data_IF_359802096582
#
_entry.id   IF_359802096582
#
_cell.length_a   1.000
_cell.length_b   1.000
_cell.length_c   1.000
_cell.angle_alpha   90.00
_cell.angle_beta   90.00
_cell.angle_gamma   90.00
#
_symmetry.space_group_name_H-M   'P 1'
#
loop_
_entity.id
_entity.type
_entity.pdbx_description
1 polymer ?
#
# COMPACT_ATOMS: atom_id res chain seq x y z
N UNK A 1 -35.48 -60.82 10.76
CA UNK A 1 -34.45 -59.59 10.17
C UNK A 1 -33.97 -59.36 11.32
N UNK A 2 -33.04 -59.09 11.23
CA UNK A 2 -31.54 -58.64 12.16
C UNK A 2 -31.17 -57.30 11.61
N UNK A 3 -31.69 -56.32 11.49
CA UNK A 3 -31.29 -54.70 11.30
C UNK A 3 -30.23 -54.63 12.20
N UNK A 4 -29.38 -54.75 12.19
CA UNK A 4 -28.09 -54.46 13.18
C UNK A 4 -27.63 -53.67 11.78
N UNK A 5 -27.66 -51.95 12.20
CA UNK A 5 -26.75 -51.41 11.99
C UNK A 5 -25.37 -51.73 11.92
N UNK A 6 -24.52 -51.78 11.16
CA UNK A 6 -22.82 -52.46 11.68
C UNK A 6 -22.10 -51.22 12.91
N UNK A 7 -21.84 -51.45 13.63
CA UNK A 7 -20.94 -50.62 14.79
C UNK A 7 -19.97 -50.28 13.61
N UNK A 8 -19.65 -49.14 13.67
CA UNK A 8 -18.23 -48.63 12.79
C UNK A 8 -17.53 -47.27 14.20
N UNK A 9 -16.17 -47.79 13.96
CA UNK A 9 -15.17 -46.61 14.78
C UNK A 9 -14.84 -46.15 13.15
N UNK A 10 -14.44 -44.98 13.83
CA UNK A 10 -13.47 -43.74 13.19
C UNK A 10 -12.22 -43.47 13.75
N UNK A 11 -11.40 -43.11 13.14
CA UNK A 11 -9.76 -42.95 13.52
C UNK A 11 -9.44 -41.55 12.30
N UNK A 12 -8.93 -40.95 13.16
CA UNK A 12 -8.47 -39.59 11.86
C UNK A 12 -6.58 -39.14 12.31
N UNK A 13 -5.94 -39.05 11.40
CA UNK A 13 -4.57 -38.75 11.60
C UNK A 13 -3.99 -38.09 10.55
N UNK A 14 -3.61 -36.80 10.79
CA UNK A 14 -3.32 -36.19 12.80
C UNK A 14 -4.00 -35.93 13.30
N UNK A 15 -4.44 -36.79 14.51
CA UNK A 15 -5.19 -36.68 15.69
C UNK A 15 -4.76 -35.37 16.51
N UNK A 16 -4.09 -34.49 16.83
CA UNK A 16 -3.33 -33.78 17.48
C UNK A 16 -3.65 -32.39 17.49
N UNK A 17 -4.38 -31.67 16.52
CA UNK A 17 -5.53 -30.82 16.49
C UNK A 17 -6.68 -30.59 16.19
N UNK A 18 -7.31 -32.14 16.76
CA UNK A 18 -8.91 -32.44 16.85
C UNK A 18 -9.15 -32.44 17.72
N UNK A 19 -10.25 -32.22 18.58
CA UNK A 19 -10.94 -32.24 20.11
C UNK A 19 -10.64 -33.66 20.17
N UNK A 20 -11.16 -34.59 19.23
CA UNK A 20 -11.13 -36.18 19.48
C UNK A 20 -11.06 -36.78 18.36
N UNK A 21 -9.70 -37.40 17.97
CA UNK A 21 -9.67 -37.91 16.46
C UNK A 21 -10.66 -39.67 16.26
N UNK A 22 -11.61 -39.84 17.10
CA UNK A 22 -12.56 -40.95 17.21
C UNK A 22 -13.51 -40.38 16.72
N UNK A 23 -13.85 -39.11 17.25
CA UNK A 23 -15.67 -38.42 16.26
C UNK A 23 -15.94 -39.37 15.11
N UNK A 24 -17.28 -39.36 14.71
CA UNK A 24 -17.71 -39.15 13.42
C UNK A 24 -17.37 -38.13 12.62
N UNK A 25 -17.45 -36.70 13.56
CA UNK A 25 -17.03 -35.34 13.14
C UNK A 25 -16.13 -34.59 14.25
N UNK A 26 -14.83 -34.49 13.95
CA UNK A 26 -14.05 -34.18 14.91
C UNK A 26 -13.83 -32.59 14.33
N UNK A 27 -13.75 -31.63 15.47
CA UNK A 27 -13.35 -29.66 15.56
C UNK A 27 -12.02 -30.11 15.80
N UNK A 28 -11.94 -29.11 14.16
CA UNK A 28 -10.59 -29.00 13.74
C UNK A 28 -10.17 -27.74 14.57
N UNK A 29 -9.38 -26.83 15.70
CA UNK A 29 -8.91 -25.88 16.34
C UNK A 29 -7.73 -25.10 15.81
N UNK A 30 -6.85 -25.61 15.02
CA UNK A 30 -5.26 -25.06 14.38
C UNK A 30 -5.92 -23.42 13.15
N UNK A 31 -5.99 -22.35 13.95
CA UNK A 31 -6.31 -21.73 12.63
C UNK A 31 -4.94 -21.21 11.94
N UNK A 32 -3.57 -21.79 12.20
CA UNK A 32 -2.75 -21.31 11.58
C UNK A 32 -2.21 -22.06 10.57
N UNK A 33 -2.13 -23.16 10.93
CA UNK A 33 -1.34 -24.30 9.48
C UNK A 33 -2.83 -24.84 8.68
N UNK A 34 -2.63 -25.09 7.45
CA UNK A 34 -3.57 -25.61 6.49
C UNK A 34 -3.05 -27.56 6.75
N UNK A 35 -3.91 -28.51 7.59
CA UNK A 35 -3.78 -29.97 7.36
C UNK A 35 -4.60 -30.64 7.12
N UNK A 36 -3.94 -31.23 6.04
CA UNK A 36 -4.33 -32.61 5.49
C UNK A 36 -4.76 -34.06 6.82
N UNK A 37 -5.73 -34.37 6.81
CA UNK A 37 -6.56 -35.32 7.45
C UNK A 37 -6.76 -36.72 6.90
N UNK A 38 -6.47 -37.90 7.32
CA UNK A 38 -6.95 -39.04 7.26
C UNK A 38 -7.87 -39.93 7.81
N UNK A 39 -9.50 -39.99 7.61
CA UNK A 39 -10.31 -40.61 8.03
C UNK A 39 -10.34 -42.05 7.81
N UNK A 40 -9.88 -42.84 8.81
CA UNK A 40 -10.24 -44.54 8.15
C UNK A 40 -11.33 -44.64 8.97
N UNK A 41 -12.41 -45.44 8.30
CA UNK A 41 -13.75 -45.75 9.03
C UNK A 41 -13.55 -47.47 9.33
N UNK A 42 -13.68 -48.34 10.69
CA UNK A 42 -14.00 -49.37 10.43
C UNK A 42 -14.72 -50.58 10.86
N UNK A 43 -15.55 -51.59 10.66
CA UNK A 43 -16.69 -52.09 10.82
C UNK A 43 -15.90 -53.02 12.53
N UNK A 44 -16.67 -52.59 13.53
CA UNK A 44 -16.23 -53.26 14.84
C UNK A 44 -16.54 -54.84 15.11
N UNK A 45 -15.66 -55.32 15.29
CA UNK A 45 -15.15 -56.73 15.19
C UNK A 45 -14.69 -57.52 13.50
N UNK A 46 -14.85 -56.81 12.69
CA UNK A 46 -14.47 -56.82 11.27
C UNK A 46 -12.67 -56.58 10.89
N UNK A 47 -12.22 -56.82 10.32
CA UNK A 47 -11.02 -56.55 9.19
C UNK A 47 -11.83 -55.22 7.91
N UNK A 48 -12.76 -54.78 7.57
CA UNK A 48 -13.44 -54.24 6.78
C UNK A 48 -13.09 -52.89 7.42
N UNK A 49 -12.22 -52.16 6.70
CA UNK A 49 -11.93 -50.61 6.42
C UNK A 49 -11.58 -49.75 5.47
N UNK A 50 -12.01 -48.57 5.40
CA UNK A 50 -12.14 -47.71 4.35
C UNK A 50 -11.86 -46.47 4.57
N UNK A 51 -10.64 -45.61 3.95
CA UNK A 51 -9.78 -44.52 4.06
C UNK A 51 -10.18 -43.24 2.89
N UNK A 52 -10.28 -42.16 3.59
CA UNK A 52 -10.30 -41.10 2.89
C UNK A 52 -9.65 -39.68 3.52
N UNK A 53 -9.69 -38.82 1.76
CA UNK A 53 -8.72 -37.77 2.64
C UNK A 53 -9.55 -36.58 2.81
N UNK A 54 -9.19 -35.70 4.00
CA UNK A 54 -10.02 -34.56 4.17
C UNK A 54 -9.20 -33.10 4.25
N UNK A 55 -8.99 -32.19 3.22
CA UNK A 55 -7.99 -30.79 3.53
C UNK A 55 -8.47 -29.64 3.65
N UNK A 56 -7.83 -29.85 4.91
CA UNK A 56 -8.36 -28.32 5.77
C UNK A 56 -7.17 -26.96 5.31
N UNK A 57 -7.62 -26.11 4.11
CA UNK A 57 -6.63 -24.70 3.86
C UNK A 57 -6.85 -23.55 5.05
N UNK A 58 -5.90 -22.91 5.29
CA UNK A 58 -6.36 -21.82 5.82
C UNK A 58 -5.52 -20.83 5.36
N UNK A 59 -5.64 -19.96 4.69
CA UNK A 59 -4.93 -18.90 4.71
C UNK A 59 -4.87 -17.32 5.26
N UNK A 60 -3.27 -17.13 5.01
CA UNK A 60 -3.21 -15.84 5.84
C UNK A 60 -3.90 -14.85 5.71
N UNK A 61 -4.53 -14.06 7.07
CA UNK A 61 -4.95 -12.59 6.71
C UNK A 61 -3.94 -11.71 6.80
N UNK A 62 -4.09 -10.42 5.00
CA UNK A 62 -2.68 -9.49 5.62
C UNK A 62 -3.47 -8.32 6.70
N UNK A 63 -2.35 -7.70 7.29
CA UNK A 63 -2.37 -7.22 8.54
C UNK A 63 -1.82 -5.82 7.92
N UNK A 64 -2.61 -4.39 7.53
CA UNK A 64 -1.67 -3.36 6.60
C UNK A 64 -1.91 -2.62 7.56
N UNK A 65 -0.45 -1.85 7.80
CA UNK A 65 -1.00 -0.39 8.51
C UNK A 65 0.37 0.64 7.70
N UNK A 66 -0.14 2.03 7.17
CA UNK A 66 0.20 2.61 6.43
C UNK A 66 0.38 3.77 7.30
N UNK A 67 1.49 4.54 6.73
CA UNK A 67 1.98 5.78 7.26
C UNK A 67 1.88 6.83 5.74
N UNK A 68 1.96 8.01 6.20
CA UNK A 68 1.69 8.90 5.33
C UNK A 68 3.37 9.02 4.53
N UNK A 69 3.65 9.13 3.10
CA UNK A 69 5.02 8.53 2.52
C UNK A 69 5.11 10.40 2.85
N UNK A 70 6.81 10.34 2.47
CA UNK A 70 7.76 12.03 2.63
C UNK A 70 6.96 12.70 1.31
N UNK A 71 7.06 14.30 1.66
CA UNK A 71 6.12 14.69 0.58
C UNK A 71 7.55 14.42 -0.56
N UNK A 72 6.95 15.20 -1.81
CA UNK A 72 7.92 15.05 -2.80
C UNK A 72 7.69 16.74 -3.76
N UNK A 73 8.80 17.15 -4.59
CA UNK A 73 8.29 18.46 -5.26
C UNK A 73 8.26 18.06 -6.98
N UNK A 74 7.28 18.20 -7.60
CA UNK A 74 7.23 18.08 -9.47
C UNK A 74 9.30 17.96 -9.53
N UNK A 75 9.93 17.51 -10.70
CA UNK A 75 8.69 16.18 -11.24
C UNK A 75 8.88 14.55 -10.51
N UNK A 76 9.19 15.08 -9.37
CA UNK A 76 9.23 13.22 -8.66
C UNK A 76 8.00 13.34 -8.46
N UNK A 77 8.16 12.16 -8.14
CA UNK A 77 7.03 11.17 -7.97
C UNK A 77 6.54 10.79 -6.33
N UNK A 78 6.00 9.96 -5.88
CA UNK A 78 5.47 9.36 -4.78
C UNK A 78 5.63 7.59 -5.16
N UNK A 79 6.83 7.17 -4.46
CA UNK A 79 6.76 5.62 -4.38
C UNK A 79 6.21 4.88 -3.45
N UNK A 80 5.03 3.99 -3.99
CA UNK A 80 3.59 3.08 -3.05
C UNK A 80 4.08 1.93 -2.75
N UNK A 81 5.05 1.35 -4.07
CA UNK A 81 5.44 -0.12 -3.66
C UNK A 81 5.85 -0.94 -2.57
N UNK A 82 5.50 -1.93 -1.92
CA UNK A 82 5.81 -2.85 -1.33
C UNK A 82 7.09 -2.97 -0.37
N UNK A 83 8.38 -2.34 -0.89
CA UNK A 83 9.23 -2.23 -0.22
C UNK A 83 9.74 -0.87 0.47
N UNK A 84 8.59 -0.24 0.35
CA UNK A 84 8.44 1.58 0.53
C UNK A 84 8.49 1.19 2.12
N UNK A 85 9.04 2.16 2.86
CA UNK A 85 8.74 2.25 4.25
C UNK A 85 7.52 2.58 5.02
N UNK A 86 6.38 3.07 4.22
CA UNK A 86 5.07 3.96 4.47
C UNK A 86 4.48 2.39 4.82
N UNK A 87 5.09 0.88 4.82
CA UNK A 87 3.93 0.13 5.01
C UNK A 87 5.11 -0.76 6.30
N UNK A 88 5.72 -0.28 7.30
CA UNK A 88 6.17 -0.58 8.27
C UNK A 88 5.04 -0.85 9.33
N UNK A 89 5.67 -2.18 9.87
CA UNK A 89 4.16 -2.90 11.10
C UNK A 89 3.29 -3.46 10.10
N UNK A 90 3.09 -3.47 8.96
CA UNK A 90 2.31 -4.18 7.97
C UNK A 90 2.79 -6.11 8.14
N UNK A 91 2.30 -6.75 8.20
CA UNK A 91 2.00 -7.95 8.04
C UNK A 91 1.09 -8.66 6.66
N UNK A 92 2.45 -9.10 5.43
CA UNK A 92 2.51 -9.30 4.08
C UNK A 92 2.54 -10.87 3.95
N UNK A 93 1.33 -11.62 4.10
CA UNK A 93 1.42 -12.90 3.52
C UNK A 93 2.42 -12.99 2.16
N UNK A 94 3.17 -14.11 1.83
CA UNK A 94 3.78 -14.92 0.60
C UNK A 94 2.21 -14.29 -0.64
N UNK A 95 2.87 -13.57 -1.53
CA UNK A 95 1.50 -13.39 -2.78
C UNK A 95 0.96 -12.30 -2.01
N UNK A 96 0.81 -11.59 -1.67
CA UNK A 96 0.22 -10.22 -1.34
C UNK A 96 0.47 -9.22 -2.50
N UNK A 97 -0.32 -8.79 -3.08
CA UNK A 97 -0.63 -7.45 -4.18
C UNK A 97 -1.35 -6.33 -3.53
N UNK A 98 -0.72 -5.21 -4.25
CA UNK A 98 -1.21 -4.14 -3.52
C UNK A 98 -1.68 -3.10 -4.71
N UNK A 99 -3.13 -2.96 -4.43
CA UNK A 99 -3.99 -1.57 -5.56
C UNK A 99 -4.20 -0.16 -5.24
N UNK A 100 -4.18 0.40 -5.48
CA UNK A 100 -4.53 1.79 -5.45
C UNK A 100 -5.90 2.55 -5.64
N UNK A 101 -6.37 3.25 -5.29
CA UNK A 101 -7.76 3.68 -5.33
C UNK A 101 -7.86 5.03 -4.89
N UNK A 102 -8.90 5.90 -4.93
CA UNK A 102 -9.55 6.99 -4.78
C UNK A 102 -10.25 6.18 -3.61
N UNK A 103 -11.30 7.15 -2.21
CA UNK A 103 -11.67 6.93 -1.19
C UNK A 103 -13.44 6.14 -1.39
N UNK A 104 -13.36 6.32 -2.70
CA UNK A 104 -14.79 5.89 -2.89
C UNK A 104 -14.64 4.74 -3.63
N UNK A 105 -13.53 4.60 -4.04
CA UNK A 105 -13.45 2.65 -4.96
C UNK A 105 -13.90 3.37 -6.53
N UNK A 106 -13.90 4.46 -7.27
CA UNK A 106 -14.71 4.64 -8.36
C UNK A 106 -13.18 4.93 -9.21
N UNK A 107 -11.75 5.07 -8.87
CA UNK A 107 -10.92 5.29 -9.61
C UNK A 107 -9.70 4.63 -9.27
N UNK A 108 -8.93 3.76 -9.92
CA UNK A 108 -7.91 3.24 -9.58
C UNK A 108 -6.24 4.09 -10.20
N UNK A 109 -5.07 3.67 -9.69
CA UNK A 109 -4.05 4.62 -9.45
C UNK A 109 -2.78 3.47 -9.45
N UNK A 110 -2.30 3.87 -10.05
CA UNK A 110 -0.82 3.19 -10.35
C UNK A 110 0.67 3.89 -10.12
N UNK A 111 1.24 3.10 -9.46
CA UNK A 111 2.71 3.28 -8.90
C UNK A 111 4.05 4.08 -9.90
N UNK A 112 4.11 4.99 -10.15
CA UNK A 112 4.14 6.04 -8.81
C UNK A 112 3.24 7.38 -8.89
N UNK A 113 2.63 7.55 -7.57
CA UNK A 113 1.45 8.89 -7.55
C UNK A 113 2.41 10.07 -7.87
N UNK A 114 1.59 10.92 -9.02
CA UNK A 114 2.31 11.98 -9.34
C UNK A 114 1.47 13.44 -8.70
N UNK A 115 0.54 12.97 -8.06
CA UNK A 115 -0.73 13.72 -7.65
C UNK A 115 -0.97 13.96 -6.33
N UNK A 116 -0.83 15.22 -5.56
CA UNK A 116 -1.20 15.10 -3.92
C UNK A 116 -2.96 14.43 -4.23
N UNK A 117 -3.40 13.90 -2.97
CA UNK A 117 -5.13 13.06 -2.13
C UNK A 117 -4.65 12.20 -1.70
N UNK A 118 -5.92 11.93 -1.18
CA UNK A 118 -6.21 10.82 0.04
C UNK A 118 -6.52 9.83 -0.70
N UNK A 119 -5.64 8.67 -0.88
CA UNK A 119 -5.72 7.39 -1.45
C UNK A 119 -6.21 6.47 -0.54
N UNK A 120 -6.88 5.33 -1.19
CA UNK A 120 -6.99 4.39 -0.40
C UNK A 120 -5.93 3.46 -0.73
N UNK A 121 -5.53 2.18 0.13
CA UNK A 121 -4.22 1.11 -0.46
C UNK A 121 -5.24 -0.11 0.27
N UNK A 122 -5.01 -0.85 -0.78
CA UNK A 122 -6.00 -2.32 -0.56
C UNK A 122 -4.21 -3.20 -1.08
N UNK A 123 -4.71 -4.19 0.71
CA UNK A 123 -3.53 -5.04 0.20
C UNK A 123 -4.74 -6.19 0.26
N UNK A 124 -3.92 -7.13 -1.33
CA UNK A 124 -5.63 -8.65 -1.37
C UNK A 124 -4.01 -9.82 -1.23
N UNK A 125 -4.29 -11.14 -1.27
CA UNK A 125 -3.90 -12.35 -0.86
C UNK A 125 -4.99 -12.86 -2.08
N UNK A 126 -4.61 -14.15 -2.04
CA UNK A 126 -6.00 -14.83 -3.15
C UNK A 126 -7.22 -14.76 -2.35
N UNK A 127 -7.40 -14.67 -0.90
CA UNK A 127 -8.27 -15.48 -0.31
C UNK A 127 -8.55 -14.09 0.68
N UNK A 128 -7.93 -13.13 1.00
CA UNK A 128 -8.36 -12.23 1.74
C UNK A 128 -7.80 -10.92 1.95
N UNK A 129 -8.39 -9.99 2.01
CA UNK A 129 -7.71 -8.54 2.33
C UNK A 129 -7.81 -7.72 2.85
N UNK A 130 -7.02 -6.32 3.03
CA UNK A 130 -6.93 -5.33 4.14
C UNK A 130 -7.01 -4.23 3.26
N UNK A 131 -7.36 -3.00 3.98
CA UNK A 131 -7.58 -1.87 3.24
C UNK A 131 -6.93 -0.96 4.41
N UNK A 132 -5.95 0.09 4.01
CA UNK A 132 -6.18 1.84 5.00
C UNK A 132 -5.66 2.85 3.65
N UNK A 133 -5.71 4.22 4.46
CA UNK A 133 -5.69 5.10 3.74
C UNK A 133 -4.39 5.87 4.09
N UNK A 134 -4.22 6.89 3.19
CA UNK A 134 -3.38 7.85 3.72
C UNK A 134 -2.89 8.83 2.93
N UNK A 135 -2.50 9.95 2.85
CA UNK A 135 -2.16 11.13 2.65
C UNK A 135 -0.39 11.42 1.72
N UNK A 136 -1.12 11.41 -0.01
CA UNK A 136 0.22 11.84 -0.88
C UNK A 136 -0.01 13.32 -0.72
N UNK A 137 1.66 13.75 -0.83
CA UNK A 137 1.64 15.02 -0.97
C UNK A 137 2.49 15.56 -1.99
N UNK A 138 2.30 15.89 -3.23
CA UNK A 138 2.93 16.54 -4.01
C UNK A 138 3.13 18.11 -4.48
N UNK A 139 4.12 18.92 -3.83
CA UNK A 139 4.34 20.37 -4.06
C UNK A 139 4.39 20.57 -5.66
N UNK A 140 3.94 21.71 -6.22
CA UNK A 140 3.98 21.96 -7.99
C UNK A 140 5.31 22.94 -8.03
N UNK A 141 6.60 22.92 -8.95
CA UNK A 141 6.93 23.77 -9.07
C UNK A 141 6.74 25.21 -9.34
N UNK A 142 7.31 25.76 -8.31
CA UNK A 142 6.80 27.33 -8.61
C UNK A 142 7.45 27.50 -10.08
N UNK A 143 6.25 28.34 -10.79
CA UNK A 143 6.38 29.03 -12.15
C UNK A 143 6.83 30.85 -12.29
N UNK A 144 7.92 30.72 -12.11
CA UNK A 144 8.79 31.82 -12.21
C UNK A 144 8.34 32.75 -13.80
N UNK A 145 6.98 33.62 -13.54
CA UNK A 145 7.14 34.85 -14.71
C UNK A 145 7.72 35.76 -14.39
N UNK A 146 8.36 36.60 -15.42
CA UNK A 146 8.89 37.31 -15.26
C UNK A 146 8.70 38.41 -16.56
N UNK A 147 7.76 38.68 -16.26
CA UNK A 147 6.86 40.00 -17.38
C UNK A 147 6.90 41.80 -16.82
N UNK A 148 7.14 42.69 -17.81
CA UNK A 148 7.74 42.37 -19.18
C UNK A 148 9.06 43.39 -18.81
N UNK A 149 9.39 42.99 -19.77
CA UNK A 149 10.73 43.54 -20.32
C UNK A 149 10.47 45.18 -20.59
N UNK A 150 11.31 45.86 -19.23
CA UNK A 150 11.12 47.12 -19.57
C UNK A 150 12.20 47.61 -20.71
N UNK A 151 11.41 48.33 -21.68
CA UNK A 151 11.83 49.37 -22.50
C UNK A 151 12.89 50.71 -22.13
N UNK A 152 13.67 51.03 -21.51
CA UNK A 152 14.09 52.12 -21.20
C UNK A 152 14.73 52.90 -22.27
N UNK A 153 13.93 53.81 -22.60
CA UNK A 153 14.19 54.29 -23.92
C UNK A 153 14.95 56.15 -23.39
N UNK A 154 15.25 56.39 -21.97
CA UNK A 154 16.27 57.46 -21.45
C UNK A 154 17.49 57.06 -21.06
N UNK A 155 18.67 57.18 -21.56
CA UNK A 155 19.66 57.19 -21.23
C UNK A 155 20.00 57.19 -20.12
N UNK A 156 19.42 58.61 -18.92
CA UNK A 156 19.92 59.51 -18.25
C UNK A 156 19.50 58.83 -16.82
N UNK A 157 18.92 57.46 -16.60
CA UNK A 157 18.12 57.14 -14.97
C UNK A 157 18.69 55.52 -15.08
N UNK A 158 19.19 55.45 -14.05
CA UNK A 158 19.69 53.79 -13.38
C UNK A 158 18.56 53.39 -13.11
N UNK A 159 18.14 52.16 -13.05
CA UNK A 159 16.47 51.34 -13.08
C UNK A 159 16.71 50.43 -11.92
N UNK A 160 16.39 50.42 -10.62
CA UNK A 160 16.45 49.94 -9.22
C UNK A 160 15.39 48.20 -9.85
N UNK A 161 15.98 47.49 -10.31
CA UNK A 161 15.12 45.94 -10.55
C UNK A 161 15.06 45.28 -9.08
N UNK A 162 14.95 45.64 -8.38
CA UNK A 162 14.76 45.33 -6.52
C UNK A 162 13.64 45.64 -6.40
N UNK A 163 12.50 47.11 -6.96
CA UNK A 163 11.42 47.66 -6.84
C UNK A 163 10.68 47.19 -7.58
N UNK A 164 10.93 46.22 -9.19
CA UNK A 164 10.25 45.73 -9.84
C UNK A 164 8.98 44.77 -9.24
N UNK A 165 7.01 45.96 -9.93
CA UNK A 165 6.25 45.18 -9.13
C UNK A 165 5.87 43.80 -10.03
N UNK A 166 6.67 42.73 -10.75
CA UNK A 166 6.67 42.35 -11.74
C UNK A 166 7.04 40.45 -11.58
N UNK A 167 7.32 40.40 -10.23
CA UNK A 167 8.04 39.06 -9.79
C UNK A 167 6.75 38.64 -9.53
N UNK A 168 5.84 37.66 -10.12
CA UNK A 168 4.67 36.99 -9.06
C UNK A 168 5.32 35.47 -8.97
N UNK A 169 5.05 35.26 -8.27
CA UNK A 169 5.78 34.00 -7.62
C UNK A 169 4.20 33.07 -7.39
N UNK A 170 3.95 32.03 -8.06
CA UNK A 170 2.88 31.00 -7.44
C UNK A 170 3.26 29.95 -7.41
N UNK A 171 2.92 29.11 -6.27
CA UNK A 171 2.37 29.42 -5.04
C UNK A 171 2.91 30.26 -3.76
N UNK A 172 2.37 30.81 -3.09
CA UNK A 172 2.46 31.52 -1.51
C UNK A 172 3.73 31.08 -0.98
N UNK A 173 4.34 29.74 -0.49
CA UNK A 173 5.29 29.74 0.13
C UNK A 173 6.56 30.09 -1.09
N UNK A 174 6.48 30.31 -2.26
CA UNK A 174 7.97 30.47 -2.94
C UNK A 174 8.28 31.91 -2.08
N UNK A 175 9.99 31.40 -1.58
CA UNK A 175 10.73 32.46 -1.36
C UNK A 175 11.09 33.37 -2.88
N UNK A 176 11.18 34.84 -2.69
CA UNK A 176 12.14 35.62 -3.16
C UNK A 176 13.32 36.10 -2.97
N UNK A 177 14.72 35.74 -3.87
CA UNK A 177 15.89 35.62 -3.83
C UNK A 177 16.73 36.30 -5.15
N UNK A 178 17.51 37.24 -4.54
CA UNK A 178 18.22 38.10 -5.58
C UNK A 178 20.04 37.80 -5.21
N UNK A 179 20.56 38.24 -6.31
CA UNK A 179 21.98 38.16 -5.56
C UNK A 179 22.39 39.11 -6.38
N UNK A 180 23.78 40.15 -6.22
CA UNK A 180 24.30 40.90 -6.96
C UNK A 180 25.54 39.96 -7.20
N UNK A 181 25.73 40.74 -8.73
CA UNK A 181 27.50 40.04 -9.29
C UNK A 181 28.15 40.36 -8.41
N UNK A 182 29.87 39.73 -8.27
CA UNK A 182 31.00 39.99 -7.35
C UNK A 182 31.45 41.94 -8.20
N UNK A 183 30.47 42.39 -8.45
CA UNK A 183 30.44 43.79 -9.12
C UNK A 183 29.45 44.79 -8.55
N UNK A 184 28.57 43.90 -7.67
CA UNK A 184 27.84 45.29 -7.53
C UNK A 184 26.92 45.84 -8.56
N UNK A 185 26.87 44.98 -9.81
CA UNK A 185 26.42 45.94 -11.04
C UNK A 185 25.28 45.04 -11.73
N UNK A 186 24.78 43.95 -11.14
CA UNK A 186 24.03 43.28 -12.07
C UNK A 186 22.78 42.34 -11.02
N UNK A 187 21.67 42.28 -11.15
CA UNK A 187 20.84 41.47 -10.04
C UNK A 187 20.25 40.23 -10.74
N UNK A 188 20.39 39.12 -10.83
CA UNK A 188 20.22 37.78 -11.60
C UNK A 188 19.14 37.13 -10.51
N UNK A 189 18.42 36.46 -11.02
CA UNK A 189 17.42 35.65 -10.23
C UNK A 189 18.31 33.97 -10.11
N UNK A 190 18.00 33.47 -8.41
CA UNK A 190 18.97 32.21 -8.54
C UNK A 190 17.94 31.31 -8.89
N UNK A 191 18.37 30.25 -9.88
CA UNK A 191 17.63 29.09 -9.82
C UNK A 191 18.58 28.50 -9.02
N UNK A 192 18.16 27.99 -7.92
CA UNK A 192 18.95 26.71 -6.94
C UNK A 192 17.84 25.59 -7.46
N UNK A 193 18.62 24.29 -8.04
CA UNK A 193 17.85 23.19 -8.16
C UNK A 193 17.92 22.35 -6.99
#
# INVERSE_FOLDING_TARGET
>A
MYNTTPSISYSWSPGNNLNDSTLSSPVFSNIMDSTQFIVTIQEVNSQCKVKDTVQVAIYETPQLTVSNPAAVCQPNSIDVSLNNPMYTGSYLPSGSSVSLFNTSFTQGYSNPLIDSGVYQVIVSTSFCADTAQFIATVHQKPDLVVTPQLVITNCENTYDITNSPNVLLTPNYAVKSYFWDDILTQVYPIHRL
#
